data_IF_501625600975
#
_entry.id   IF_501625600975
#
_cell.length_a   1.000
_cell.length_b   1.000
_cell.length_c   1.000
_cell.angle_alpha   90.00
_cell.angle_beta   90.00
_cell.angle_gamma   90.00
#
_symmetry.space_group_name_H-M   'P 1'
#
loop_
_entity.id
_entity.type
_entity.pdbx_description
1 polymer ?
#
# COMPACT_ATOMS: atom_id res chain seq x y z
N UNK A 1 2.79 -30.72 -2.57
CA UNK A 1 3.13 -29.27 -3.03
C UNK A 1 2.14 -28.30 -2.21
N UNK A 2 0.72 -28.50 -2.62
CA UNK A 2 0.04 -27.30 -1.93
C UNK A 2 0.32 -26.80 0.10
N UNK A 3 0.76 -28.00 0.76
CA UNK A 3 1.48 -27.55 2.04
C UNK A 3 2.41 -26.64 1.87
N UNK A 4 3.24 -26.64 1.02
CA UNK A 4 4.44 -25.96 1.17
C UNK A 4 4.12 -24.34 0.28
N UNK A 5 2.87 -24.33 -0.19
CA UNK A 5 2.36 -22.59 -0.29
C UNK A 5 1.58 -22.17 1.06
N UNK A 6 0.52 -23.11 1.79
CA UNK A 6 0.23 -22.56 2.73
C UNK A 6 1.12 -22.07 4.25
N UNK A 7 2.28 -22.56 3.82
CA UNK A 7 3.16 -22.58 5.19
C UNK A 7 4.10 -21.42 4.60
N UNK A 8 4.32 -20.88 3.77
CA UNK A 8 4.25 -19.50 3.10
C UNK A 8 3.84 -18.74 3.13
N UNK A 9 2.42 -18.74 3.13
CA UNK A 9 1.46 -17.66 3.15
C UNK A 9 1.55 -16.47 4.51
N UNK A 10 1.90 -15.50 4.08
CA UNK A 10 1.87 -13.92 4.65
C UNK A 10 0.59 -13.59 5.01
N UNK A 11 0.65 -13.60 5.97
CA UNK A 11 -1.27 -12.78 6.54
C UNK A 11 -1.31 -11.70 5.15
N UNK A 12 -2.70 -11.51 4.84
CA UNK A 12 -3.13 -10.39 4.18
C UNK A 12 -2.61 -8.92 4.28
N UNK A 13 -2.63 -8.92 5.99
CA UNK A 13 -2.40 -7.32 5.65
C UNK A 13 -0.96 -6.89 5.59
N UNK A 14 0.17 -7.96 5.71
CA UNK A 14 1.81 -7.75 5.31
C UNK A 14 1.77 -7.24 3.85
N UNK A 15 0.70 -8.43 2.91
CA UNK A 15 0.82 -7.93 1.56
C UNK A 15 0.13 -6.30 1.35
N UNK A 16 -0.33 -5.73 2.32
CA UNK A 16 -1.18 -4.47 2.03
C UNK A 16 -0.09 -3.05 2.92
N UNK A 17 0.27 -3.53 3.66
CA UNK A 17 1.62 -2.59 3.91
C UNK A 17 2.56 -2.70 2.85
N UNK A 18 3.67 -3.79 2.26
CA UNK A 18 4.13 -3.60 1.18
C UNK A 18 3.61 -3.02 0.35
N UNK A 19 2.61 -3.12 -0.65
CA UNK A 19 2.21 -2.45 -1.64
C UNK A 19 1.96 -1.20 -1.49
N UNK A 20 1.35 -0.42 -0.47
CA UNK A 20 1.33 0.90 0.20
C UNK A 20 2.81 1.41 0.49
N UNK A 21 3.34 0.85 0.97
CA UNK A 21 5.07 1.03 1.08
C UNK A 21 5.64 1.37 -0.35
N UNK A 22 5.60 0.34 -0.96
CA UNK A 22 5.84 0.48 -2.36
C UNK A 22 5.06 1.29 -3.18
N UNK A 23 4.07 1.48 -3.29
CA UNK A 23 2.97 2.69 -3.82
C UNK A 23 3.67 4.02 -3.96
N UNK A 24 3.88 4.15 -2.34
CA UNK A 24 4.29 5.59 -1.51
C UNK A 24 5.92 5.83 -2.64
N UNK A 25 6.70 5.10 -2.23
CA UNK A 25 7.94 4.98 -2.88
C UNK A 25 8.01 4.65 -4.65
N UNK A 26 7.55 4.41 -5.69
CA UNK A 26 7.08 4.55 -7.21
C UNK A 26 6.93 6.10 -7.25
N UNK A 27 5.72 6.46 -6.81
CA UNK A 27 4.68 7.24 -7.24
C UNK A 27 4.88 8.70 -6.68
N UNK A 28 5.29 8.92 -5.33
CA UNK A 28 4.80 9.75 -4.76
C UNK A 28 6.40 11.06 -5.09
N UNK A 29 5.91 12.00 -5.58
CA UNK A 29 6.94 12.78 -5.58
C UNK A 29 7.26 13.96 -4.70
N UNK A 30 7.62 14.09 -3.85
CA UNK A 30 8.11 14.82 -2.17
C UNK A 30 8.28 16.42 -2.41
N UNK A 31 7.98 16.59 -4.43
CA UNK A 31 8.44 18.40 -4.13
C UNK A 31 6.97 18.83 -4.52
N UNK A 32 5.81 18.02 -4.92
CA UNK A 32 4.95 18.60 -4.77
C UNK A 32 3.81 18.14 -3.83
N UNK A 33 3.32 18.47 -2.60
CA UNK A 33 2.44 17.56 -2.09
C UNK A 33 1.10 17.43 -2.74
N UNK A 34 0.54 18.96 -3.08
CA UNK A 34 -0.44 19.25 -3.49
C UNK A 34 -1.06 18.93 -5.02
N UNK A 35 -0.51 17.91 -5.34
CA UNK A 35 -0.59 17.36 -7.14
C UNK A 35 -1.77 16.45 -6.73
N UNK A 36 -2.74 17.09 -8.23
CA UNK A 36 -4.13 15.81 -8.09
C UNK A 36 -3.57 14.37 -8.53
N UNK A 37 -2.14 14.38 -9.12
CA UNK A 37 -1.70 12.72 -9.11
C UNK A 37 -1.30 12.22 -7.61
N UNK A 38 -0.78 13.22 -6.36
CA UNK A 38 -0.24 12.48 -5.52
C UNK A 38 -1.79 12.25 -4.63
N UNK A 39 -2.88 12.77 -4.96
CA UNK A 39 -4.29 12.89 -4.06
C UNK A 39 -4.84 11.49 -4.83
N UNK A 40 -4.16 11.45 -6.03
CA UNK A 40 -4.70 9.88 -6.64
C UNK A 40 -3.86 8.72 -5.67
N UNK A 41 -2.86 8.99 -5.35
CA UNK A 41 -2.11 8.31 -4.64
C UNK A 41 -3.02 7.85 -3.47
N UNK A 42 -3.00 9.16 -2.46
CA UNK A 42 -3.50 8.85 -1.11
C UNK A 42 -5.05 8.50 -0.89
N UNK A 43 -5.46 8.87 -2.06
CA UNK A 43 -6.83 8.26 -2.42
C UNK A 43 -6.68 6.39 -2.50
N UNK A 44 -5.93 6.00 -3.45
CA UNK A 44 -5.10 4.86 -3.71
C UNK A 44 -4.88 3.62 -2.32
N UNK A 45 -4.16 4.57 -1.41
CA UNK A 45 -3.99 3.99 -0.24
C UNK A 45 -5.04 4.21 1.21
N UNK A 46 -5.67 4.99 1.11
CA UNK A 46 -6.97 5.00 1.55
C UNK A 46 -8.13 3.74 1.30
N UNK A 47 -7.57 3.05 0.21
CA UNK A 47 -8.72 1.32 0.21
C UNK A 47 -8.17 0.67 1.25
N UNK A 48 -6.26 0.97 1.32
CA UNK A 48 -6.12 0.15 2.44
C UNK A 48 -6.64 -0.06 4.03
N UNK A 49 -6.90 1.11 4.91
CA UNK A 49 -7.55 1.29 5.77
C UNK A 49 -9.42 -0.09 5.65
N UNK A 50 -10.02 0.54 4.27
CA UNK A 50 -10.99 0.32 4.34
C UNK A 50 -11.20 -1.28 4.23
N UNK A 51 -10.13 -1.89 3.75
CA UNK A 51 -9.98 -3.07 3.45
C UNK A 51 -9.96 -4.19 4.64
N UNK A 52 -8.64 -3.23 5.56
CA UNK A 52 -8.85 -3.88 6.97
C UNK A 52 -9.80 -4.33 7.48
N UNK A 53 -10.78 -3.08 7.57
CA UNK A 53 -12.17 -2.96 8.94
C UNK A 53 -13.41 -4.04 7.94
N UNK A 54 -13.26 -4.21 6.67
CA UNK A 54 -13.60 -5.33 6.57
C UNK A 54 -13.32 -6.60 6.79
N UNK A 55 -12.36 -7.01 7.24
CA UNK A 55 -11.82 -8.15 7.91
C UNK A 55 -11.63 -8.34 9.45
N UNK A 56 -11.35 -7.50 9.85
CA UNK A 56 -11.09 -7.26 11.65
C UNK A 56 -12.35 -6.62 12.37
N UNK A 57 -13.14 -5.73 11.48
CA UNK A 57 -13.69 -4.19 11.98
C UNK A 57 -15.16 -4.59 11.92
N UNK A 58 -15.71 -3.02 12.21
CA UNK A 58 -17.17 -3.33 11.75
C UNK A 58 -17.37 -3.11 10.62
N UNK A 59 -18.04 -3.98 9.94
CA UNK A 59 -18.15 -3.70 8.59
C UNK A 59 -19.23 -2.56 8.43
N UNK A 60 -19.99 -2.05 8.62
CA UNK A 60 -20.73 -1.01 8.38
C UNK A 60 -19.46 0.30 8.41
N UNK A 61 -18.90 0.38 9.00
CA UNK A 61 -17.71 1.71 8.55
C UNK A 61 -16.97 1.28 7.66
N UNK A 62 -16.59 -0.49 7.00
CA UNK A 62 -15.64 -0.57 6.18
C UNK A 62 -16.55 -0.36 4.83
N UNK A 63 -17.63 -0.47 5.03
CA UNK A 63 -18.47 0.01 3.76
C UNK A 63 -18.81 1.55 3.49
N UNK A 64 -19.20 2.02 4.47
CA UNK A 64 -18.98 3.56 4.41
C UNK A 64 -17.71 4.42 4.23
N UNK A 65 -16.61 3.59 4.59
CA UNK A 65 -15.17 3.81 4.26
C UNK A 65 -14.96 3.59 2.60
N UNK A 66 -15.10 2.32 1.83
CA UNK A 66 -14.93 2.32 0.76
C UNK A 66 -15.81 2.30 0.05
N UNK A 67 -16.95 2.78 0.46
CA UNK A 67 -17.83 4.25 -0.54
C UNK A 67 -17.32 5.35 -0.65
N UNK A 68 -16.85 5.91 0.40
CA UNK A 68 -16.59 7.51 0.22
C UNK A 68 -15.48 7.36 -0.15
N UNK A 69 -14.51 6.57 -0.35
CA UNK A 69 -13.46 6.35 -0.84
C UNK A 69 -13.80 6.49 -2.70
N UNK A 70 -14.70 5.31 -3.21
CA UNK A 70 -14.76 5.62 -4.79
C UNK A 70 -15.33 6.32 -5.16
N UNK A 71 -16.65 7.26 -3.90
CA UNK A 71 -17.00 8.28 -4.59
C UNK A 71 -16.05 9.22 -4.76
N UNK A 72 -15.05 9.72 -3.84
CA UNK A 72 -13.95 10.54 -4.57
C UNK A 72 -13.06 10.26 -5.66
N UNK A 73 -12.86 8.85 -6.11
CA UNK A 73 -12.06 8.99 -7.37
C UNK A 73 -13.77 8.86 -8.23
N UNK A 74 -14.97 8.71 -8.12
CA UNK A 74 -15.46 8.58 -9.05
C UNK A 74 -15.60 10.54 -9.59
N UNK A 75 -15.52 11.58 -8.37
CA UNK A 75 -15.55 13.16 -8.72
C UNK A 75 -14.32 13.06 -9.70
N UNK A 76 -13.36 12.73 -8.95
CA UNK A 76 -12.03 13.01 -9.76
C UNK A 76 -12.01 12.23 -10.75
N UNK A 77 -12.34 11.18 -11.35
CA UNK A 77 -12.85 10.96 -12.78
C UNK A 77 -13.48 11.81 -13.83
N UNK A 78 -14.79 12.29 -12.99
CA UNK A 78 -15.41 13.01 -13.67
C UNK A 78 -15.05 15.06 -13.96
N UNK A 79 -13.77 15.08 -13.15
CA UNK A 79 -12.64 16.20 -13.38
C UNK A 79 -11.82 16.06 -14.38
N UNK A 80 -11.77 14.67 -14.48
CA UNK A 80 -10.37 14.65 -15.62
C UNK A 80 -10.42 14.94 -17.04
N UNK A 81 -11.89 15.42 -17.43
CA UNK A 81 -11.91 15.63 -18.47
C UNK A 81 -11.66 17.43 -19.10
N UNK A 82 -11.73 18.33 -17.70
CA UNK A 82 -11.98 19.92 -17.79
C UNK A 82 -10.51 19.83 -17.73
N UNK A 83 -9.40 18.75 -17.33
CA UNK A 83 -7.85 19.54 -16.97
C UNK A 83 -7.61 18.96 -18.65
N UNK A 84 -7.79 19.62 -19.55
CA UNK A 84 -7.11 19.69 -21.23
C UNK A 84 -5.33 19.49 -20.60
N UNK A 85 -5.12 18.82 -21.22
CA UNK A 85 -3.90 17.92 -21.71
C UNK A 85 -2.40 18.24 -21.71
N UNK A 86 -1.17 17.46 -20.81
CA UNK A 86 0.17 17.92 -20.01
C UNK A 86 0.84 17.81 -21.11
N UNK A 87 1.95 19.19 -20.92
CA UNK A 87 2.90 18.65 -21.47
C UNK A 87 4.29 18.82 -20.01
N UNK A 88 5.07 17.56 -19.44
CA UNK A 88 6.24 17.60 -19.69
C UNK A 88 6.34 15.85 -18.84
N UNK A 89 6.91 15.05 -19.33
CA UNK A 89 7.21 13.87 -19.13
C UNK A 89 8.61 13.48 -18.46
N UNK A 90 8.31 14.50 -17.36
CA UNK A 90 9.39 14.22 -16.16
C UNK A 90 9.62 12.72 -15.47
N UNK A 91 10.51 12.26 -15.30
CA UNK A 91 10.66 10.84 -14.75
C UNK A 91 9.10 10.67 -13.72
N UNK A 92 8.12 9.97 -13.65
CA UNK A 92 7.56 9.07 -12.60
C UNK A 92 8.56 8.94 -11.62
N UNK A 93 9.57 8.05 -12.17
CA UNK A 93 10.75 7.79 -10.70
C UNK A 93 11.52 8.41 -10.26
N UNK A 94 11.49 9.48 -9.59
CA UNK A 94 12.37 10.34 -9.10
C UNK A 94 13.38 9.99 -8.38
N UNK A 95 14.80 10.67 -8.51
CA UNK A 95 15.75 9.60 -7.46
C UNK A 95 15.69 9.25 -6.36
N UNK A 96 15.05 10.66 -5.48
CA UNK A 96 14.13 10.34 -4.26
C UNK A 96 13.64 9.49 -3.56
N UNK A 97 12.65 9.00 -4.93
CA UNK A 97 11.55 7.54 -5.14
C UNK A 97 12.21 6.24 -4.71
N UNK A 98 13.37 6.44 -5.51
CA UNK A 98 14.43 5.12 -6.09
C UNK A 98 14.88 5.27 -4.33
N UNK A 99 15.56 6.28 -3.99
CA UNK A 99 16.12 5.63 -2.85
C UNK A 99 15.19 5.36 -1.71
N UNK A 100 13.98 6.00 -1.59
CA UNK A 100 12.76 5.73 -0.56
C UNK A 100 12.42 4.24 -0.52
N UNK A 101 12.29 3.80 -1.93
CA UNK A 101 12.24 2.40 -2.21
C UNK A 101 13.08 2.04 -2.12
N UNK A 102 14.38 1.57 -2.03
CA UNK A 102 15.21 0.51 -1.53
C UNK A 102 15.48 0.39 -0.39
N UNK A 103 15.40 1.74 0.03
CA UNK A 103 15.99 2.17 1.59
C UNK A 103 14.29 0.91 2.51
N UNK A 104 12.70 1.49 1.79
CA UNK A 104 11.91 0.92 2.71
C UNK A 104 11.84 -0.78 2.53
N UNK A 105 12.38 -1.41 0.91
CA UNK A 105 12.14 -2.65 0.85
C UNK A 105 13.72 -3.50 1.54
N UNK A 106 14.27 -2.67 1.67
CA UNK A 106 15.61 -3.37 2.43
C UNK A 106 15.09 -3.07 4.14
N UNK A 107 14.59 -2.54 4.44
CA UNK A 107 14.41 -2.63 5.98
C UNK A 107 13.26 -3.06 6.53
N UNK A 108 12.50 -3.64 5.09
CA UNK A 108 10.83 -4.50 5.38
C UNK A 108 11.54 -5.65 5.21
N UNK A 109 12.51 -5.84 4.27
CA UNK A 109 13.03 -7.63 4.15
C UNK A 109 14.03 -7.84 5.82
N UNK A 110 14.56 -6.78 5.73
CA UNK A 110 15.31 -7.20 7.49
C UNK A 110 14.21 -7.90 8.06
N UNK A 111 13.22 -6.81 8.94
CA UNK A 111 12.41 -6.86 9.61
C UNK A 111 11.58 -8.64 9.15
N UNK A 112 11.31 -8.91 8.09
CA UNK A 112 11.00 -9.75 7.40
C UNK A 112 11.88 -11.71 8.02
N UNK A 113 13.05 -10.90 7.93
CA UNK A 113 14.35 -12.33 8.52
C UNK A 113 14.07 -12.46 9.61
N UNK A 114 14.31 -11.34 10.69
CA UNK A 114 14.23 -11.45 12.06
C UNK A 114 12.51 -11.26 12.27
N UNK A 115 11.64 -11.74 11.58
CA UNK A 115 10.24 -12.06 12.02
C UNK A 115 10.16 -13.45 11.63
N UNK A 116 10.36 -14.04 10.58
CA UNK A 116 10.71 -15.47 10.31
C UNK A 116 11.59 -16.30 11.30
N UNK A 117 12.85 -15.71 11.93
CA UNK A 117 13.30 -16.40 12.77
C UNK A 117 12.97 -16.45 14.75
N UNK A 118 12.37 -15.12 14.55
CA UNK A 118 11.35 -15.14 15.79
C UNK A 118 10.55 -16.35 16.05
N UNK A 119 9.71 -16.82 15.10
CA UNK A 119 8.69 -17.44 15.02
C UNK A 119 9.22 -18.92 14.69
N UNK A 120 10.62 -19.38 14.50
CA UNK A 120 11.10 -20.70 14.30
C UNK A 120 11.93 -20.80 16.15
N UNK A 121 11.75 -20.08 16.73
CA UNK A 121 12.92 -20.01 18.09
C UNK A 121 11.91 -20.29 19.17
N UNK A 122 10.46 -19.76 18.88
CA UNK A 122 9.50 -20.75 19.68
C UNK A 122 9.87 -21.91 19.93
N UNK A 123 9.94 -22.54 20.99
CA UNK A 123 10.26 -24.28 20.72
C UNK A 123 8.80 -24.39 20.92
N UNK A 124 8.18 -25.63 20.47
CA UNK A 124 7.12 -27.02 20.44
C UNK A 124 7.66 -26.63 22.71
N UNK A 125 6.36 -26.00 22.79
CA UNK A 125 6.24 -26.11 24.69
C UNK A 125 5.57 -27.20 25.23
N UNK A 126 5.60 -28.32 25.15
CA UNK A 126 4.50 -29.21 24.94
C UNK A 126 3.37 -29.15 25.36
N UNK A 127 2.41 -29.24 24.80
CA UNK A 127 1.55 -30.19 24.39
C UNK A 127 1.51 -31.17 23.11
#
# INVERSE_FOLDING_TARGET
MSTLIEQYRMDPTTWLYVSSLMTIGIYFRFYRFFSIRNLDLIGLIAFAPGLLLLRHGPEAAAYLWLFGVLVLFLVRLMIDPVLKRRPLVAPNLSSDGITFTVLALFAFLIASVFTEHAVQVEPTRWF
#
